data_IF_558009747817
#
_entry.id   IF_558009747817
#
_cell.length_a   1.000
_cell.length_b   1.000
_cell.length_c   1.000
_cell.angle_alpha   90.00
_cell.angle_beta   90.00
_cell.angle_gamma   90.00
#
_symmetry.space_group_name_H-M   'P 1'
#
loop_
_entity.id
_entity.type
_entity.pdbx_description
1 polymer ?
#
# COMPACT_ATOMS: atom_id res chain seq x y z
N UNK A 1 9.63 56.28 21.31
CA UNK A 1 8.40 56.03 20.85
C UNK A 1 7.47 55.68 21.65
N UNK A 2 6.77 56.53 21.99
CA UNK A 2 5.94 56.15 23.88
C UNK A 2 4.83 55.31 23.17
N UNK A 3 4.19 54.12 23.40
CA UNK A 3 3.20 53.74 22.82
C UNK A 3 1.91 53.83 24.14
N UNK A 4 1.16 54.59 23.85
CA UNK A 4 0.01 55.27 24.45
C UNK A 4 -0.92 53.64 24.97
N UNK A 5 -1.23 53.52 26.40
CA UNK A 5 -1.81 52.77 27.21
C UNK A 5 -3.16 53.12 27.12
N UNK A 6 -4.42 52.94 25.89
CA UNK A 6 -5.50 52.73 26.14
C UNK A 6 -5.92 52.68 27.46
N UNK A 7 -6.96 53.45 27.99
CA UNK A 7 -7.83 53.00 29.59
C UNK A 7 -8.80 51.80 29.27
N UNK A 8 -8.70 50.72 29.76
CA UNK A 8 -9.67 50.05 29.54
C UNK A 8 -11.45 50.85 30.11
N UNK A 9 -12.33 51.06 28.64
CA UNK A 9 -13.67 51.22 29.61
C UNK A 9 -14.39 50.68 30.66
N UNK A 10 -14.42 51.36 31.65
CA UNK A 10 -15.09 50.49 32.47
C UNK A 10 -16.82 51.11 32.26
N UNK A 11 -17.47 50.11 31.77
CA UNK A 11 -19.11 50.48 32.17
C UNK A 11 -19.43 50.23 33.39
N UNK A 12 -19.84 51.23 33.71
CA UNK A 12 -20.69 51.51 35.36
C UNK A 12 -21.24 50.05 35.79
N UNK A 13 -20.31 48.73 36.60
CA UNK A 13 -20.53 47.72 36.98
C UNK A 13 -22.25 47.58 37.58
N UNK A 14 -23.23 48.00 36.80
CA UNK A 14 -24.45 47.48 37.48
C UNK A 14 -24.29 46.17 38.21
N UNK A 15 -24.71 45.92 39.54
CA UNK A 15 -24.91 44.22 39.65
C UNK A 15 -26.53 44.66 40.09
N UNK A 16 -26.61 42.76 40.62
CA UNK A 16 -28.28 42.86 41.04
C UNK A 16 -28.46 43.48 41.79
N UNK A 17 -27.42 43.29 43.40
CA UNK A 17 -27.71 44.26 44.25
C UNK A 17 -28.51 45.88 44.05
N UNK A 18 -27.75 46.61 43.16
CA UNK A 18 -27.75 47.75 42.67
C UNK A 18 -29.31 48.07 42.22
N UNK A 19 -29.32 46.83 41.62
CA UNK A 19 -31.05 47.14 40.36
C UNK A 19 -31.75 46.97 41.53
N UNK A 20 -31.84 45.46 42.22
CA UNK A 20 -32.80 45.49 43.11
C UNK A 20 -33.33 46.40 44.53
N UNK A 21 -31.90 47.37 44.71
CA UNK A 21 -31.79 48.43 45.94
C UNK A 21 -32.43 49.51 44.61
N UNK A 22 -32.84 49.60 43.94
CA UNK A 22 -33.79 50.88 43.07
C UNK A 22 -35.19 50.29 42.86
N UNK A 23 -35.15 48.92 42.64
CA UNK A 23 -36.80 48.06 42.62
C UNK A 23 -37.14 48.31 43.92
N UNK A 24 -36.71 48.27 45.05
CA UNK A 24 -37.33 48.47 46.37
C UNK A 24 -37.85 50.24 46.42
N UNK A 25 -36.97 50.95 45.65
CA UNK A 25 -37.36 52.50 46.06
C UNK A 25 -38.66 52.66 44.73
N UNK A 26 -38.44 52.06 44.11
CA UNK A 26 -39.87 52.01 43.27
C UNK A 26 -40.95 51.97 43.96
N UNK A 27 -41.21 50.17 44.24
CA UNK A 27 -42.15 49.74 45.08
C UNK A 27 -42.46 50.54 45.87
N UNK A 28 -41.62 51.19 46.93
CA UNK A 28 -42.04 52.12 47.93
C UNK A 28 -42.78 53.48 47.54
N UNK A 29 -42.29 54.03 46.35
CA UNK A 29 -42.84 55.10 45.62
C UNK A 29 -44.23 55.04 44.86
N UNK A 30 -44.83 53.64 44.48
CA UNK A 30 -45.88 53.31 43.96
C UNK A 30 -46.70 52.28 45.07
N UNK A 31 -46.19 51.77 45.95
CA UNK A 31 -47.09 51.70 47.16
C UNK A 31 -47.35 50.25 46.87
N UNK A 32 -46.52 49.41 45.84
CA UNK A 32 -46.68 47.97 45.85
C UNK A 32 -46.70 46.98 47.34
N UNK A 33 -47.29 46.51 47.23
CA UNK A 33 -47.96 45.59 48.16
C UNK A 33 -46.86 44.13 48.68
N UNK A 34 -46.58 43.80 49.93
CA UNK A 34 -45.68 43.08 50.32
C UNK A 34 -45.75 41.22 49.55
N UNK A 35 -46.60 40.85 49.92
CA UNK A 35 -47.54 39.87 48.68
C UNK A 35 -46.75 39.40 47.24
N UNK A 36 -46.65 41.07 46.61
CA UNK A 36 -46.63 41.04 45.20
C UNK A 36 -44.87 41.08 44.99
N UNK A 37 -44.40 42.20 45.84
CA UNK A 37 -42.97 42.12 45.82
C UNK A 37 -42.28 40.65 46.07
N UNK A 38 -42.76 40.07 46.76
CA UNK A 38 -42.27 38.14 47.46
C UNK A 38 -42.50 37.86 46.14
N UNK A 39 -43.64 37.59 45.52
CA UNK A 39 -43.84 37.15 43.81
C UNK A 39 -42.92 37.66 43.11
N UNK A 40 -42.62 38.61 42.62
CA UNK A 40 -41.98 39.13 42.17
C UNK A 40 -39.93 39.08 42.11
N UNK A 41 -39.67 38.78 43.59
CA UNK A 41 -38.45 38.16 43.88
C UNK A 41 -38.32 37.06 43.65
N UNK A 42 -39.53 36.34 44.22
CA UNK A 42 -39.10 34.70 43.69
C UNK A 42 -39.11 34.21 42.23
N UNK A 43 -40.13 35.34 41.42
CA UNK A 43 -40.21 35.19 40.06
C UNK A 43 -38.27 35.48 39.58
N UNK A 44 -37.36 36.82 39.82
CA UNK A 44 -36.44 36.47 39.25
C UNK A 44 -34.91 36.09 39.59
N UNK A 45 -35.26 35.28 40.96
CA UNK A 45 -34.46 34.12 41.60
C UNK A 45 -35.13 33.01 40.73
N UNK A 46 -35.91 32.69 40.41
CA UNK A 46 -36.33 31.33 39.60
C UNK A 46 -35.70 31.63 38.06
N UNK A 47 -35.93 32.72 37.83
CA UNK A 47 -35.20 33.07 36.26
C UNK A 47 -33.89 33.04 36.30
N UNK A 48 -33.12 33.38 37.12
CA UNK A 48 -31.53 33.16 37.36
C UNK A 48 -31.21 32.07 37.40
N UNK A 49 -31.91 31.00 38.22
CA UNK A 49 -31.77 29.66 38.35
C UNK A 49 -32.08 29.22 37.44
N UNK A 50 -32.86 29.69 36.26
CA UNK A 50 -33.13 29.03 35.00
C UNK A 50 -32.00 29.50 34.04
N UNK A 51 -31.26 30.52 34.08
CA UNK A 51 -30.18 31.11 33.37
C UNK A 51 -28.56 30.26 33.78
N UNK A 52 -28.80 29.71 34.93
CA UNK A 52 -27.39 29.16 35.58
C UNK A 52 -27.99 27.44 34.78
N UNK A 53 -29.33 26.99 35.52
CA UNK A 53 -29.02 25.88 35.15
C UNK A 53 -29.23 25.59 33.84
N UNK A 54 -29.46 26.66 32.40
CA UNK A 54 -29.26 26.49 31.15
C UNK A 54 -27.91 26.30 30.99
N UNK A 55 -26.95 27.36 31.34
CA UNK A 55 -25.70 27.42 31.17
C UNK A 55 -24.89 26.12 31.44
N UNK A 56 -24.93 25.33 32.24
CA UNK A 56 -24.55 24.42 33.07
C UNK A 56 -25.15 23.21 31.93
N UNK A 57 -26.09 22.83 31.65
CA UNK A 57 -26.17 21.90 30.71
C UNK A 57 -25.86 22.07 29.37
N UNK A 58 -25.54 23.37 28.94
CA UNK A 58 -24.68 23.85 27.56
C UNK A 58 -23.49 23.27 27.92
N UNK A 59 -22.60 23.94 29.17
CA UNK A 59 -21.51 23.33 29.27
C UNK A 59 -21.26 21.74 29.34
N UNK A 60 -21.81 20.86 29.83
CA UNK A 60 -22.27 19.59 30.66
C UNK A 60 -21.98 18.84 28.85
N UNK A 61 -23.28 19.47 27.79
CA UNK A 61 -23.08 18.31 26.48
C UNK A 61 -21.83 19.19 26.10
N UNK A 62 -21.67 20.41 25.96
CA UNK A 62 -20.32 20.39 25.07
C UNK A 62 -19.17 19.67 25.52
N UNK A 63 -18.90 19.40 27.20
CA UNK A 63 -17.99 18.59 27.55
C UNK A 63 -18.04 16.95 27.43
N UNK A 64 -19.25 16.48 26.90
CA UNK A 64 -20.16 15.24 26.49
C UNK A 64 -19.65 15.41 25.03
N UNK A 65 -19.71 16.21 24.02
CA UNK A 65 -18.82 16.46 22.56
C UNK A 65 -17.27 16.00 22.63
N UNK A 66 -16.76 16.82 23.62
CA UNK A 66 -15.76 16.78 23.48
C UNK A 66 -14.87 15.39 23.51
N UNK A 67 -15.52 15.20 24.95
CA UNK A 67 -14.99 13.54 25.10
C UNK A 67 -15.12 12.54 24.46
N UNK A 68 -16.69 12.64 23.34
CA UNK A 68 -16.64 11.41 22.53
C UNK A 68 -15.29 11.50 21.64
N UNK A 69 -15.60 12.79 21.33
CA UNK A 69 -14.45 13.17 19.82
C UNK A 69 -13.12 12.53 20.33
N UNK A 70 -12.89 12.97 22.00
CA UNK A 70 -11.49 12.20 21.87
C UNK A 70 -11.47 10.74 21.97
N UNK A 71 -12.44 9.97 22.48
CA UNK A 71 -12.27 8.70 22.43
C UNK A 71 -12.78 8.56 21.13
N UNK A 72 -13.03 8.70 19.94
CA UNK A 72 -13.25 8.25 18.68
C UNK A 72 -11.58 8.69 18.04
N UNK A 73 -10.99 9.82 18.26
CA UNK A 73 -9.99 9.70 17.91
C UNK A 73 -8.66 8.45 18.05
N UNK A 74 -8.94 8.42 20.00
CA UNK A 74 -8.10 7.38 20.47
C UNK A 74 -8.41 5.78 19.95
N UNK A 75 -9.57 5.70 19.50
CA UNK A 75 -9.95 4.43 19.24
C UNK A 75 -9.04 3.91 17.45
N UNK A 76 -9.66 5.44 16.77
CA UNK A 76 -9.15 5.18 15.27
C UNK A 76 -7.33 5.25 15.41
N UNK A 77 -6.82 5.77 16.83
CA UNK A 77 -5.11 5.87 16.79
C UNK A 77 -5.05 4.31 17.13
N UNK A 78 -5.47 3.87 18.06
CA UNK A 78 -5.80 2.36 18.58
C UNK A 78 -5.82 0.94 17.10
N UNK A 79 -6.79 1.73 16.11
CA UNK A 79 -6.55 0.92 14.87
C UNK A 79 -5.52 1.09 13.76
N UNK A 80 -5.32 2.16 13.88
CA UNK A 80 -4.08 2.56 13.20
C UNK A 80 -2.69 1.91 13.40
N UNK A 81 -2.28 1.94 14.74
CA UNK A 81 -1.10 1.54 15.60
C UNK A 81 -1.28 -0.01 15.15
N UNK A 82 -2.11 -0.90 15.53
CA UNK A 82 -2.56 -1.91 14.89
C UNK A 82 -2.37 -2.42 13.90
N UNK A 83 -2.99 -1.61 12.82
CA UNK A 83 -2.69 -1.85 11.61
C UNK A 83 -1.44 -1.71 10.96
N UNK A 84 -0.78 -0.98 11.36
CA UNK A 84 0.94 -0.60 11.06
C UNK A 84 1.84 -1.42 12.02
N UNK A 85 1.53 -2.20 13.16
CA UNK A 85 2.57 -2.87 13.89
C UNK A 85 2.98 -1.86 14.85
N UNK A 86 2.98 -0.65 14.77
CA UNK A 86 3.92 0.06 15.61
C UNK A 86 3.49 0.30 17.28
N UNK A 87 5.04 0.58 17.74
CA UNK A 87 4.76 0.33 19.70
C UNK A 87 3.64 1.75 19.86
N UNK A 88 2.94 1.71 20.92
CA UNK A 88 1.73 2.04 21.35
C UNK A 88 2.85 3.54 22.09
N UNK A 89 4.06 4.03 21.84
CA UNK A 89 4.44 5.16 22.52
C UNK A 89 3.86 6.39 21.77
N UNK A 90 2.97 6.30 21.17
CA UNK A 90 2.40 7.61 20.87
C UNK A 90 1.43 7.98 22.28
N UNK A 91 1.12 7.07 23.04
CA UNK A 91 -0.07 7.36 23.97
C UNK A 91 0.22 7.53 25.39
N UNK A 92 1.45 8.74 25.25
CA UNK A 92 1.82 9.32 26.87
C UNK A 92 0.17 9.85 27.39
N UNK A 93 -0.06 9.19 28.16
CA UNK A 93 -1.30 9.41 29.08
C UNK A 93 -1.65 11.04 29.89
N UNK A 94 -3.00 11.34 29.28
CA UNK A 94 -3.92 11.84 29.97
C UNK A 94 -3.56 13.10 31.02
N UNK A 95 -2.58 13.55 30.46
CA UNK A 95 -2.49 15.05 31.02
C UNK A 95 -2.87 16.34 30.71
N UNK A 96 -3.71 17.02 30.59
CA UNK A 96 -4.07 18.17 30.82
C UNK A 96 -5.73 18.75 30.30
N UNK A 97 -6.05 19.50 29.86
CA UNK A 97 -7.46 19.77 29.61
C UNK A 97 -8.36 18.64 28.41
N UNK A 98 -9.35 18.61 27.84
CA UNK A 98 -10.16 17.69 27.11
C UNK A 98 -9.44 18.38 25.32
N UNK A 99 -9.50 20.23 25.73
CA UNK A 99 -8.99 20.45 24.38
C UNK A 99 -7.15 20.46 24.41
N UNK A 100 -6.76 20.13 25.70
CA UNK A 100 -4.99 19.81 25.47
C UNK A 100 -4.70 18.83 24.81
N UNK A 101 -5.73 17.55 25.38
CA UNK A 101 -5.25 15.99 24.83
C UNK A 101 -6.02 16.26 23.49
N UNK A 102 -6.69 16.77 22.97
CA UNK A 102 -7.52 16.85 21.40
C UNK A 102 -6.41 17.63 20.29
N UNK A 103 -5.63 18.52 21.39
CA UNK A 103 -4.78 19.13 20.35
C UNK A 103 -3.78 18.17 20.39
N UNK A 104 -3.03 17.36 21.29
CA UNK A 104 -2.13 16.34 20.96
C UNK A 104 -2.30 15.45 20.58
N UNK A 105 -3.54 15.07 19.76
CA UNK A 105 -3.78 13.58 19.39
C UNK A 105 -3.65 13.95 18.35
N UNK A 106 -4.28 15.09 17.71
CA UNK A 106 -4.71 15.92 16.18
C UNK A 106 -3.12 15.15 15.52
N UNK A 107 -2.11 15.92 16.01
CA UNK A 107 -1.15 15.66 14.94
C UNK A 107 -0.56 14.50 15.21
N UNK A 108 -0.53 13.34 15.87
CA UNK A 108 -0.49 11.96 15.90
C UNK A 108 -1.30 11.02 14.69
N UNK A 109 -2.47 11.56 15.02
CA UNK A 109 -3.75 10.82 13.55
C UNK A 109 -3.37 11.23 12.51
N UNK A 110 -2.68 12.31 12.55
CA UNK A 110 -2.20 13.21 10.96
C UNK A 110 -1.04 11.84 10.31
N UNK A 111 0.05 11.78 11.43
CA UNK A 111 1.24 11.23 10.84
C UNK A 111 1.12 9.77 10.23
N UNK A 112 0.06 8.97 11.42
CA UNK A 112 -0.34 7.70 11.23
C UNK A 112 -1.06 7.90 10.08
N UNK A 113 -2.31 8.35 9.48
CA UNK A 113 -3.01 8.18 8.18
C UNK A 113 -2.07 8.74 7.42
N UNK A 114 -0.89 9.24 7.62
CA UNK A 114 0.03 9.45 6.36
C UNK A 114 0.94 8.48 6.36
N UNK A 115 1.28 7.56 7.50
CA UNK A 115 2.32 6.53 6.93
C UNK A 115 1.11 5.03 6.56
N UNK A 116 -0.20 5.09 6.96
CA UNK A 116 -0.76 4.22 6.63
C UNK A 116 -0.99 4.50 4.91
N UNK A 117 -1.13 5.66 4.56
CA UNK A 117 -1.37 5.61 2.83
C UNK A 117 0.19 5.18 2.26
N UNK A 118 1.35 5.93 2.74
CA UNK A 118 2.29 5.63 2.31
C UNK A 118 2.41 3.94 2.39
N UNK A 119 2.66 3.21 3.52
CA UNK A 119 2.52 1.89 3.44
C UNK A 119 1.75 0.96 2.88
N UNK A 120 0.57 1.37 2.41
CA UNK A 120 -0.76 1.00 1.30
C UNK A 120 0.10 0.98 -0.20
N UNK A 121 0.69 2.04 -0.59
CA UNK A 121 1.55 2.34 -1.51
C UNK A 121 2.57 1.43 -1.69
N UNK A 122 3.40 1.25 -0.69
CA UNK A 122 4.22 0.00 -0.80
C UNK A 122 4.00 -1.35 -1.24
N UNK A 123 2.76 -1.79 -0.26
CA UNK A 123 2.34 -3.13 -0.53
C UNK A 123 1.69 -3.02 -1.98
N UNK A 124 1.03 -2.20 -2.62
CA UNK A 124 0.18 -2.04 -3.72
C UNK A 124 1.45 -2.29 -4.86
N UNK A 125 2.74 -1.53 -4.70
CA UNK A 125 3.41 -2.04 -6.11
C UNK A 125 4.10 -3.09 -6.04
N UNK A 126 4.55 -3.04 -4.76
CA UNK A 126 5.38 -4.72 -3.94
C UNK A 126 4.69 -5.80 -4.74
N UNK A 127 3.56 -5.88 -4.26
CA UNK A 127 2.62 -7.03 -5.01
C UNK A 127 2.01 -6.95 -6.05
N UNK A 128 1.94 -5.79 -7.33
CA UNK A 128 1.70 -5.51 -8.59
C UNK A 128 3.11 -6.35 -9.45
N UNK A 129 4.47 -5.57 -8.70
CA UNK A 129 6.04 -6.32 -9.14
C UNK A 129 5.60 -7.63 -8.82
N UNK A 130 5.23 -8.34 -7.99
CA UNK A 130 5.33 -9.76 -8.02
C UNK A 130 4.49 -10.57 -8.67
N UNK A 131 3.34 -9.95 -8.89
CA UNK A 131 2.07 -10.79 -10.11
C UNK A 131 2.44 -11.15 -11.51
N UNK A 132 3.16 -9.83 -11.62
CA UNK A 132 3.36 -9.33 -12.98
C UNK A 132 4.92 -10.54 -13.41
N UNK A 133 5.89 -10.41 -12.27
CA UNK A 133 6.94 -11.30 -12.87
C UNK A 133 6.53 -12.95 -12.68
N UNK A 134 5.28 -13.21 -11.60
CA UNK A 134 4.72 -14.59 -12.07
C UNK A 134 4.31 -14.97 -13.36
N UNK A 135 3.43 -14.09 -13.57
CA UNK A 135 2.69 -13.99 -14.94
C UNK A 135 3.84 -14.21 -16.15
N UNK A 136 4.94 -13.72 -16.26
CA UNK A 136 6.00 -13.83 -17.10
C UNK A 136 6.71 -14.90 -16.94
N UNK A 137 6.74 -15.18 -16.13
CA UNK A 137 7.38 -17.44 -15.44
C UNK A 137 6.07 -17.92 -15.47
N UNK A 138 4.70 -17.56 -15.67
CA UNK A 138 4.20 -18.80 -16.55
C UNK A 138 3.63 -18.53 -17.60
N UNK A 139 3.77 -17.29 -18.17
CA UNK A 139 3.51 -17.31 -19.79
C UNK A 139 1.77 -16.88 -20.15
N UNK A 140 1.43 -16.06 -18.70
CA UNK A 140 -0.06 -15.83 -18.77
C UNK A 140 0.42 -14.00 -18.99
N UNK A 141 1.02 -13.23 -19.80
CA UNK A 141 1.25 -12.04 -20.14
C UNK A 141 0.09 -11.20 -20.32
N UNK A 142 -1.05 -11.58 -21.11
CA UNK A 142 -1.96 -10.86 -21.40
C UNK A 142 -3.19 -10.30 -20.41
N UNK A 143 -2.97 -11.15 -19.44
CA UNK A 143 -3.57 -11.32 -17.77
C UNK A 143 -3.35 -9.99 -17.22
N UNK A 144 -1.76 -9.49 -17.29
CA UNK A 144 -1.68 -8.44 -16.42
C UNK A 144 -2.24 -7.28 -16.17
N UNK A 145 -2.97 -6.80 -17.43
CA UNK A 145 -3.45 -5.45 -17.46
C UNK A 145 -4.80 -5.47 -16.49
N UNK A 146 -5.38 -6.30 -15.64
CA UNK A 146 -6.77 -6.46 -15.39
C UNK A 146 -6.71 -6.79 -13.45
N UNK A 147 -5.01 -7.14 -12.95
CA UNK A 147 -5.09 -7.53 -11.63
C UNK A 147 -4.49 -6.29 -11.02
N UNK A 148 -5.94 -5.66 -10.24
CA UNK A 148 -4.96 -4.75 -8.95
C UNK A 148 -5.45 -5.77 -7.91
N UNK A 149 -3.80 -5.74 -7.42
CA UNK A 149 -3.36 -6.76 -6.13
C UNK A 149 -4.06 -6.02 -5.01
N UNK A 150 -4.72 -6.52 -4.45
CA UNK A 150 -5.74 -6.17 -3.72
C UNK A 150 -5.37 -6.12 -2.07
N UNK A 151 -4.50 -4.96 -1.79
CA UNK A 151 -3.77 -4.79 -0.58
C UNK A 151 -4.55 -4.93 0.63
N UNK A 152 -4.81 -6.35 2.10
CA UNK A 152 -4.99 -6.20 2.92
C UNK A 152 -5.07 -5.24 3.98
N UNK A 153 -6.03 -3.84 4.08
CA UNK A 153 -5.88 -2.50 5.13
C UNK A 153 -5.28 -3.10 6.46
N UNK A 154 -6.12 -4.15 6.86
CA UNK A 154 -5.99 -4.65 8.41
C UNK A 154 -4.72 -5.12 8.63
N UNK A 155 -3.76 -5.37 8.02
CA UNK A 155 -2.39 -6.15 8.17
C UNK A 155 -1.01 -5.45 7.17
N UNK A 156 -0.65 -3.72 7.43
CA UNK A 156 0.43 -3.25 7.07
C UNK A 156 1.58 -2.78 7.57
N UNK A 157 2.03 -4.33 7.78
CA UNK A 157 3.26 -4.61 9.09
C UNK A 157 4.42 -4.58 8.70
N UNK A 158 5.65 -4.12 8.80
CA UNK A 158 6.94 -3.80 8.47
C UNK A 158 7.42 -5.71 8.47
N UNK A 159 7.20 -6.28 9.13
CA UNK A 159 7.44 -7.78 8.28
C UNK A 159 6.99 -8.20 7.99
N UNK A 160 5.40 -8.44 7.34
CA UNK A 160 4.59 -8.89 6.02
C UNK A 160 5.31 -7.97 5.16
N UNK A 161 5.64 -6.68 4.83
CA UNK A 161 5.85 -5.96 3.82
C UNK A 161 7.78 -6.49 3.87
N UNK A 162 8.70 -6.71 4.74
CA UNK A 162 9.43 -6.97 4.70
C UNK A 162 9.53 -8.65 3.84
N UNK A 163 8.60 -9.72 3.93
CA UNK A 163 8.50 -10.93 3.62
C UNK A 163 7.93 -10.78 1.97
N UNK A 164 7.31 -9.99 1.77
CA UNK A 164 6.85 -9.59 0.38
C UNK A 164 8.26 -9.13 -0.42
N UNK A 165 8.81 -8.47 0.28
CA UNK A 165 10.22 -7.62 -0.61
C UNK A 165 10.75 -8.46 -0.56
N UNK A 166 11.36 -9.74 0.99
CA UNK A 166 11.96 -10.75 0.00
C UNK A 166 11.77 -11.75 -1.14
N UNK A 167 10.59 -12.38 -1.22
CA UNK A 167 9.87 -12.69 -2.21
C UNK A 167 10.29 -12.40 -3.32
N UNK A 168 9.94 -10.93 -3.48
CA UNK A 168 9.69 -10.18 -4.64
C UNK A 168 11.53 -10.39 -5.05
N UNK A 169 12.73 -10.38 -4.14
CA UNK A 169 13.58 -10.43 -4.18
C UNK A 169 14.14 -11.63 -5.21
N UNK A 170 13.86 -13.17 -4.38
CA UNK A 170 13.97 -14.08 -5.10
C UNK A 170 12.90 -14.43 -6.44
N UNK A 171 12.00 -13.53 -6.42
CA UNK A 171 11.06 -14.05 -8.48
C UNK A 171 12.19 -12.89 -9.15
N UNK A 172 12.82 -11.75 -8.32
CA UNK A 172 13.90 -11.33 -9.56
C UNK A 172 14.74 -12.08 -9.73
N UNK A 173 15.78 -12.58 -8.92
CA UNK A 173 16.77 -13.73 -9.42
C UNK A 173 16.67 -15.23 -9.68
N UNK A 174 15.07 -15.30 -9.88
CA UNK A 174 14.50 -16.37 -10.70
C UNK A 174 14.72 -16.25 -12.26
N UNK A 175 13.87 -14.98 -12.34
CA UNK A 175 13.99 -14.20 -13.66
C UNK A 175 15.47 -14.35 -14.47
N UNK A 176 16.51 -13.76 -13.84
CA UNK A 176 17.61 -13.46 -14.05
C UNK A 176 18.43 -14.78 -14.56
N UNK A 177 18.16 -15.77 -13.85
CA UNK A 177 18.63 -17.30 -13.74
C UNK A 177 17.78 -17.52 -15.03
N UNK A 178 16.46 -17.87 -15.04
CA UNK A 178 15.73 -18.25 -16.64
C UNK A 178 16.45 -17.50 -17.56
N UNK A 179 16.64 -16.08 -17.96
CA UNK A 179 16.76 -15.82 -18.76
C UNK A 179 18.30 -16.05 -19.42
N UNK A 180 19.19 -16.11 -18.62
CA UNK A 180 20.25 -16.80 -18.79
C UNK A 180 20.37 -18.02 -19.23
N UNK A 181 19.34 -18.76 -18.70
CA UNK A 181 18.96 -20.46 -19.47
C UNK A 181 18.87 -20.16 -20.26
N UNK A 182 17.40 -19.23 -21.33
CA UNK A 182 17.16 -19.03 -22.40
C UNK A 182 18.24 -18.74 -23.51
N UNK A 183 18.96 -17.43 -22.95
CA UNK A 183 20.05 -17.31 -23.56
C UNK A 183 20.80 -18.02 -23.99
N UNK A 184 21.96 -19.48 -22.73
CA UNK A 184 22.23 -20.39 -23.00
C UNK A 184 21.70 -21.60 -24.52
N UNK A 185 20.73 -21.64 -24.04
CA UNK A 185 19.66 -22.39 -24.83
C UNK A 185 19.81 -21.95 -26.25
N UNK A 186 19.06 -21.02 -26.79
CA UNK A 186 19.34 -20.48 -28.12
C UNK A 186 20.90 -20.07 -28.62
N UNK A 187 21.84 -20.20 -28.09
CA UNK A 187 23.42 -20.51 -28.51
C UNK A 187 23.00 -21.70 -28.91
N UNK A 188 23.05 -22.59 -27.62
CA UNK A 188 23.30 -23.98 -28.21
C UNK A 188 22.69 -24.71 -29.39
N UNK A 189 21.30 -24.02 -29.66
CA UNK A 189 20.80 -24.10 -30.75
C UNK A 189 21.24 -23.55 -31.78
N UNK A 190 21.48 -22.08 -31.93
CA UNK A 190 22.13 -21.92 -33.33
C UNK A 190 23.92 -22.72 -33.39
N UNK A 191 24.74 -22.90 -32.66
CA UNK A 191 25.69 -24.26 -32.94
C UNK A 191 25.31 -24.98 -33.36
N UNK A 192 24.25 -25.56 -32.89
CA UNK A 192 23.66 -26.77 -33.54
C UNK A 192 23.78 -27.11 -35.37
N UNK A 193 22.67 -25.57 -34.88
CA UNK A 193 22.23 -24.88 -36.53
C UNK A 193 23.38 -24.93 -37.85
N UNK A 194 24.44 -24.43 -37.35
CA UNK A 194 25.27 -23.84 -38.14
C UNK A 194 26.53 -25.37 -38.75
N UNK A 195 26.42 -26.46 -37.49
CA UNK A 195 26.95 -28.01 -37.50
C UNK A 195 26.34 -28.86 -38.36
N UNK A 196 24.77 -28.40 -38.38
CA UNK A 196 23.79 -29.29 -39.52
C UNK A 196 23.18 -28.60 -40.54
N UNK A 197 23.58 -27.28 -40.85
CA UNK A 197 23.18 -26.22 -41.50
C UNK A 197 21.87 -26.54 -41.56
N UNK A 198 20.89 -26.43 -40.55
CA UNK A 198 19.73 -25.77 -40.91
C UNK A 198 19.42 -24.98 -40.70
N UNK A 199 18.04 -23.92 -40.97
CA UNK A 199 17.81 -22.84 -40.84
C UNK A 199 17.48 -22.12 -38.93
N UNK A 200 18.28 -21.82 -38.50
CA UNK A 200 18.50 -21.53 -36.96
C UNK A 200 16.79 -20.42 -36.92
N UNK A 201 16.30 -19.49 -37.72
CA UNK A 201 15.65 -18.81 -37.74
C UNK A 201 14.29 -19.54 -37.23
N UNK A 202 14.09 -20.08 -38.46
CA UNK A 202 12.71 -21.15 -38.13
C UNK A 202 12.46 -22.20 -37.38
N UNK A 203 13.44 -22.63 -37.20
CA UNK A 203 13.78 -23.42 -35.43
C UNK A 203 13.49 -22.71 -34.31
N UNK A 204 14.10 -21.16 -33.84
CA UNK A 204 13.57 -20.49 -32.97
C UNK A 204 12.07 -20.37 -32.70
N UNK A 205 11.79 -19.59 -33.72
CA UNK A 205 10.20 -19.32 -34.30
C UNK A 205 9.10 -20.81 -33.56
N UNK A 206 9.38 -21.96 -34.02
CA UNK A 206 9.18 -22.94 -33.79
C UNK A 206 8.81 -23.10 -32.53
N UNK A 207 9.73 -22.91 -31.71
CA UNK A 207 9.92 -22.78 -30.39
C UNK A 207 9.27 -21.79 -29.53
N UNK A 208 9.25 -20.55 -29.79
CA UNK A 208 8.49 -19.36 -29.56
C UNK A 208 9.03 -18.19 -30.18
N UNK A 209 8.14 -17.18 -30.85
CA UNK A 209 8.53 -15.76 -31.86
C UNK A 209 9.37 -14.80 -31.38
N UNK A 210 9.09 -14.76 -30.02
CA UNK A 210 9.36 -13.69 -29.00
C UNK A 210 11.10 -13.95 -28.84
N UNK A 211 11.92 -14.76 -29.32
CA UNK A 211 13.05 -15.54 -29.35
C UNK A 211 13.75 -14.68 -30.12
N UNK A 212 13.72 -14.43 -31.78
CA UNK A 212 14.66 -14.29 -32.58
C UNK A 212 14.98 -12.77 -32.80
N UNK A 213 14.35 -11.72 -32.11
CA UNK A 213 14.55 -10.16 -32.06
C UNK A 213 13.84 -9.60 -31.17
N UNK A 214 14.52 -9.11 -29.72
CA UNK A 214 14.12 -7.98 -29.12
C UNK A 214 13.53 -6.89 -29.81
N UNK A 215 13.72 -6.55 -30.89
CA UNK A 215 14.02 -5.31 -31.35
C UNK A 215 12.07 -4.10 -31.48
N UNK A 216 11.64 -4.73 -30.54
CA UNK A 216 10.22 -4.56 -30.50
C UNK A 216 9.71 -3.73 -28.85
N UNK A 217 11.05 -3.86 -28.06
CA UNK A 217 10.35 -3.75 -26.61
C UNK A 217 9.46 -5.17 -26.15
N UNK A 218 9.80 -6.16 -26.52
CA UNK A 218 8.95 -7.57 -26.30
C UNK A 218 10.28 -7.95 -25.69
N UNK A 219 9.74 -8.55 -24.28
CA UNK A 219 10.76 -9.07 -23.38
C UNK A 219 10.44 -10.70 -24.25
N UNK A 220 11.99 -11.21 -24.44
CA UNK A 220 11.79 -12.92 -24.06
C UNK A 220 11.39 -13.78 -23.96
N UNK A 221 10.32 -14.50 -24.15
CA UNK A 221 9.62 -15.47 -22.92
C UNK A 221 10.64 -16.20 -22.02
N UNK A 222 10.34 -16.26 -21.05
CA UNK A 222 10.84 -16.88 -19.81
C UNK A 222 10.27 -17.97 -19.56
N UNK A 223 8.76 -18.11 -20.19
CA UNK A 223 7.95 -19.03 -19.33
C UNK A 223 8.83 -20.65 -19.11
N UNK A 224 8.12 -21.81 -18.39
CA UNK A 224 8.36 -22.85 -17.96
C UNK A 224 8.05 -23.88 -19.34
N UNK A 225 6.84 -23.34 -20.42
CA UNK A 225 6.63 -23.72 -21.41
C UNK A 225 8.14 -23.61 -21.98
N UNK A 226 8.72 -22.37 -22.65
CA UNK A 226 9.60 -22.16 -23.70
C UNK A 226 10.68 -22.53 -23.22
N UNK A 227 11.06 -22.73 -21.66
CA UNK A 227 12.39 -23.60 -21.58
C UNK A 227 11.95 -25.02 -22.02
N UNK A 228 10.76 -25.79 -21.46
CA UNK A 228 11.08 -27.08 -21.92
C UNK A 228 11.05 -27.49 -23.16
N UNK A 229 10.22 -26.06 -24.72
CA UNK A 229 10.14 -26.72 -25.74
C UNK A 229 11.87 -26.14 -25.97
N UNK A 230 12.50 -25.18 -25.76
CA UNK A 230 14.21 -25.32 -25.99
C UNK A 230 14.85 -26.36 -25.59
N UNK A 231 14.76 -26.92 -24.34
CA UNK A 231 15.23 -28.36 -23.64
C UNK A 231 14.98 -29.34 -24.95
N UNK A 232 13.43 -29.52 -25.31
CA UNK A 232 13.12 -30.64 -26.23
C UNK A 232 14.12 -30.48 -27.65
N UNK A 233 13.44 -29.48 -28.03
CA UNK A 233 14.49 -28.63 -29.62
C UNK A 233 16.00 -29.15 -29.44
N UNK A 234 17.04 -29.26 -28.57
CA UNK A 234 18.11 -29.03 -28.07
C UNK A 234 18.32 -30.68 -28.06
N UNK A 235 17.62 -31.60 -27.75
CA UNK A 235 17.35 -32.78 -27.53
C UNK A 235 17.61 -33.50 -28.97
N UNK A 236 15.87 -33.04 -29.89
CA UNK A 236 16.11 -33.59 -30.70
C UNK A 236 17.13 -33.25 -31.69
N UNK A 237 17.52 -32.34 -32.09
CA UNK A 237 18.62 -31.85 -32.54
C UNK A 237 20.18 -32.75 -32.60
N UNK A 238 20.56 -33.00 -31.37
CA UNK A 238 21.54 -33.68 -30.71
C UNK A 238 21.65 -35.17 -31.09
N UNK A 239 20.07 -35.85 -31.21
CA UNK A 239 19.79 -37.11 -31.65
C UNK A 239 19.66 -36.89 -33.31
N UNK A 240 19.20 -35.93 -33.65
CA UNK A 240 19.37 -36.10 -35.46
C UNK A 240 20.96 -35.88 -35.70
N UNK A 241 21.49 -35.21 -35.04
CA UNK A 241 23.17 -35.01 -35.68
C UNK A 241 23.91 -36.28 -34.92
N UNK A 242 23.49 -37.28 -34.14
CA UNK A 242 23.83 -38.39 -33.92
C UNK A 242 23.55 -39.72 -34.88
N UNK A 243 22.20 -38.97 -35.65
CA UNK A 243 22.08 -40.37 -36.46
C UNK A 243 22.48 -39.84 -37.67
N UNK A 244 22.90 -38.69 -38.34
CA UNK A 244 23.21 -38.27 -39.33
C UNK A 244 24.69 -38.94 -39.59
N UNK A 245 25.38 -38.79 -38.75
CA UNK A 245 26.85 -39.22 -38.01
C UNK A 245 27.18 -40.71 -38.48
N UNK A 246 26.12 -41.33 -37.51
CA UNK A 246 25.88 -43.08 -38.03
C UNK A 246 25.56 -43.50 -38.87
N UNK A 247 24.61 -42.34 -39.99
CA UNK A 247 24.85 -42.91 -41.07
C UNK A 247 25.80 -42.84 -42.00
N UNK A 248 26.78 -41.56 -41.98
CA UNK A 248 27.94 -41.29 -42.70
C UNK A 248 29.09 -42.26 -42.15
N UNK A 249 29.24 -42.94 -41.15
CA UNK A 249 29.82 -43.80 -40.94
C UNK A 249 29.82 -44.81 -41.26
N UNK A 250 28.50 -45.64 -41.07
CA UNK A 250 27.96 -47.31 -41.99
C UNK A 250 28.27 -46.65 -43.80
N UNK A 251 27.90 -45.83 -44.16
CA UNK A 251 28.13 -45.83 -45.82
C UNK A 251 29.61 -45.62 -46.21
N UNK A 252 30.91 -44.95 -45.16
CA UNK A 252 31.98 -45.23 -45.40
C UNK A 252 32.98 -46.31 -45.06
N UNK A 253 32.17 -47.06 -43.62
CA UNK A 253 32.05 -48.45 -44.16
C UNK A 253 32.26 -49.87 -45.22
N UNK A 254 30.94 -49.32 -45.60
CA UNK A 254 30.15 -50.06 -46.60
C UNK A 254 31.24 -49.36 -48.43
N UNK A 255 31.66 -48.19 -48.57
CA UNK A 255 32.57 -48.10 -49.15
C UNK A 255 34.34 -48.82 -48.94
N UNK A 256 34.21 -48.52 -47.91
CA UNK A 256 35.82 -49.31 -47.80
C UNK A 256 35.53 -50.87 -47.68
N UNK A 257 34.75 -51.18 -47.64
CA UNK A 257 34.44 -52.96 -47.88
C UNK A 257 34.48 -52.75 -49.58
N UNK A 258 33.67 -52.38 -50.23
CA UNK A 258 33.57 -52.74 -51.49
C UNK A 258 34.42 -52.30 -52.26
N UNK A 259 35.41 -51.27 -51.84
CA UNK A 259 36.72 -51.13 -52.10
C UNK A 259 37.74 -52.50 -52.12
N UNK A 260 37.63 -52.76 -51.11
CA UNK A 260 38.61 -53.87 -50.55
C UNK A 260 38.80 -54.91 -51.74
N UNK A 261 37.10 -55.49 -51.21
CA UNK A 261 36.39 -56.32 -52.02
C UNK A 261 36.76 -56.31 -53.77
N UNK A 262 37.04 -55.06 -54.22
CA UNK A 262 37.18 -54.65 -55.61
C UNK A 262 38.65 -54.98 -56.13
N UNK A 263 39.30 -54.51 -55.23
CA UNK A 263 41.09 -55.09 -55.34
C UNK A 263 41.61 -55.97 -55.25
N UNK A 264 40.44 -56.96 -54.18
CA UNK A 264 40.95 -58.36 -53.97
C UNK A 264 40.81 -59.17 -55.14
N UNK A 265 39.63 -58.66 -55.77
CA UNK A 265 39.27 -59.41 -57.65
C UNK A 265 40.24 -58.96 -58.83
N UNK A 266 41.07 -58.18 -58.71
CA UNK A 266 42.15 -58.14 -59.54
C UNK A 266 43.46 -58.18 -59.31
#
# INVERSE_FOLDING_TARGET
MTTIRTPPFSPSQTTCGSLLVELQKIWDEIGESESERDKMLLQLEQECLDIYRRKVEKTKKHRADLCQTLNEAETEVSSLVSALGEHANFVQKEKGTLHEQLSAIKPVLEDLRMKKQERMKEFSETQSQIVRICAEIAGNIQSINSVNAQVNERDLTMKKLGGLKSYLQELQSEKILRLQKVNSHVNTIHELSVVMSIDFVKTIIEVHPTLVDPSHGQMRSISNDTLARLTGMIHSLKEEKLQRLQKVHNDCLFCSCYLCVQISYH
#
